data_IF_951867198886
#
_entry.id   IF_951867198886
#
_cell.length_a   1.000
_cell.length_b   1.000
_cell.length_c   1.000
_cell.angle_alpha   90.00
_cell.angle_beta   90.00
_cell.angle_gamma   90.00
#
_symmetry.space_group_name_H-M   'P 1'
#
loop_
_entity.id
_entity.type
_entity.pdbx_description
1 polymer ?
#
# COMPACT_ATOMS: atom_id res chain seq x y z
N UNK A 1 -37.05 14.81 -41.65
CA UNK A 1 -37.55 15.61 -40.51
C UNK A 1 -37.07 14.53 -39.09
N UNK A 2 -36.08 15.22 -38.98
CA UNK A 2 -35.97 14.36 -37.06
C UNK A 2 -35.50 12.95 -37.18
N UNK A 3 -33.98 12.45 -36.74
CA UNK A 3 -33.48 11.43 -35.82
C UNK A 3 -32.31 11.97 -35.03
N UNK A 4 -32.49 12.33 -34.31
CA UNK A 4 -30.92 12.92 -33.47
C UNK A 4 -31.84 12.39 -32.21
N UNK A 5 -30.39 11.67 -31.14
CA UNK A 5 -30.85 11.79 -30.20
C UNK A 5 -31.17 10.82 -29.25
N UNK A 6 -30.13 9.57 -28.83
CA UNK A 6 -30.42 8.63 -28.02
C UNK A 6 -29.05 8.02 -27.78
N UNK A 7 -27.82 8.57 -28.45
CA UNK A 7 -26.57 7.98 -27.87
C UNK A 7 -26.09 8.23 -26.58
N UNK A 8 -26.08 9.90 -25.87
CA UNK A 8 -25.62 10.42 -24.81
C UNK A 8 -25.81 9.73 -23.26
N UNK A 9 -27.02 9.09 -23.08
CA UNK A 9 -27.17 8.64 -22.11
C UNK A 9 -26.63 7.62 -20.94
N UNK A 10 -26.16 6.74 -22.40
CA UNK A 10 -25.63 5.37 -21.68
C UNK A 10 -23.96 5.55 -21.33
N UNK A 11 -23.12 7.12 -21.76
CA UNK A 11 -21.91 6.52 -21.36
C UNK A 11 -21.34 7.60 -19.97
N UNK A 12 -22.72 8.40 -19.73
CA UNK A 12 -22.82 8.54 -18.25
C UNK A 12 -23.11 8.05 -17.22
N UNK A 13 -23.72 6.87 -17.41
CA UNK A 13 -23.80 5.87 -16.32
C UNK A 13 -23.08 5.09 -16.31
N UNK A 14 -22.60 4.43 -17.54
CA UNK A 14 -20.76 3.71 -17.28
C UNK A 14 -19.44 4.07 -16.62
N UNK A 15 -19.26 5.48 -16.78
CA UNK A 15 -18.15 6.16 -16.04
C UNK A 15 -18.85 6.23 -14.46
N UNK A 16 -19.92 6.49 -13.87
CA UNK A 16 -20.27 6.73 -12.77
C UNK A 16 -20.18 5.66 -11.83
N UNK A 17 -20.83 3.93 -12.82
CA UNK A 17 -20.35 2.60 -12.77
C UNK A 17 -18.93 2.20 -11.57
N UNK A 18 -17.93 2.69 -13.03
CA UNK A 18 -16.28 2.48 -12.55
C UNK A 18 -16.08 3.18 -11.54
N UNK A 19 -16.48 4.55 -11.52
CA UNK A 19 -15.71 5.49 -10.24
C UNK A 19 -16.32 4.86 -9.07
N UNK A 20 -17.95 4.46 -8.68
CA UNK A 20 -17.64 3.79 -7.81
C UNK A 20 -17.76 2.87 -7.05
N UNK A 21 -17.51 2.04 -8.03
CA UNK A 21 -16.98 0.61 -7.50
C UNK A 21 -15.33 0.66 -7.23
N UNK A 22 -14.56 1.53 -7.69
CA UNK A 22 -12.62 2.33 -7.50
C UNK A 22 -13.14 2.65 -6.05
N UNK A 23 -14.35 3.75 -5.71
CA UNK A 23 -14.01 3.95 -4.18
C UNK A 23 -14.25 3.21 -2.98
N UNK A 24 -15.61 2.08 -3.63
CA UNK A 24 -15.80 1.13 -2.56
C UNK A 24 -14.91 -0.17 -2.38
N UNK A 25 -13.96 -0.58 -3.62
CA UNK A 25 -12.72 -1.50 -3.69
C UNK A 25 -11.76 -0.79 -2.80
N UNK A 26 -11.51 1.07 -2.92
CA UNK A 26 -10.62 1.60 -2.18
C UNK A 26 -10.96 2.17 -0.64
N UNK A 27 -12.16 2.12 -0.55
CA UNK A 27 -12.36 2.05 0.82
C UNK A 27 -12.50 0.48 1.66
N UNK A 28 -12.33 -1.01 1.27
CA UNK A 28 -12.21 -2.05 1.07
C UNK A 28 -11.19 -2.39 1.64
N UNK A 29 -10.30 -2.18 1.10
CA UNK A 29 -8.63 -2.53 1.70
C UNK A 29 -8.10 -1.60 2.51
N UNK A 30 -8.83 -0.24 2.70
CA UNK A 30 -8.32 0.87 3.76
C UNK A 30 -7.22 1.39 3.49
N UNK A 31 -6.12 2.78 3.68
CA UNK A 31 -5.59 3.45 3.22
C UNK A 31 -3.89 2.85 2.55
N UNK A 32 -4.07 3.04 1.42
CA UNK A 32 -2.24 2.78 0.58
C UNK A 32 -1.16 3.69 1.36
N UNK A 33 -0.11 2.67 1.18
CA UNK A 33 1.13 3.35 1.74
C UNK A 33 2.39 3.21 0.62
N UNK A 34 2.98 4.72 0.40
CA UNK A 34 3.75 4.45 -0.62
C UNK A 34 5.60 4.43 0.00
N UNK A 35 6.02 2.86 -0.67
CA UNK A 35 7.19 2.48 -0.17
C UNK A 35 8.11 3.34 -1.46
N UNK A 36 9.25 3.87 -1.06
CA UNK A 36 10.28 4.63 -2.16
C UNK A 36 11.29 2.95 -2.53
N UNK A 37 11.16 2.29 -3.48
CA UNK A 37 11.93 1.13 -3.88
C UNK A 37 12.92 1.60 -4.09
N UNK A 38 13.29 2.78 -5.30
CA UNK A 38 14.69 3.07 -5.50
C UNK A 38 14.33 4.53 -6.01
N UNK A 39 15.58 5.05 -5.23
CA UNK A 39 16.02 6.71 -5.65
C UNK A 39 16.51 7.36 -6.95
N UNK A 40 16.49 7.93 -7.24
CA UNK A 40 17.55 8.53 -8.40
C UNK A 40 18.36 7.46 -9.30
N UNK A 41 17.52 6.20 -10.04
CA UNK A 41 18.35 5.08 -10.10
C UNK A 41 18.43 5.35 -12.01
N UNK A 42 19.21 5.26 -12.48
CA UNK A 42 19.85 5.30 -14.03
C UNK A 42 18.07 4.47 -14.94
N UNK A 43 17.86 3.39 -14.28
CA UNK A 43 16.87 2.30 -14.63
C UNK A 43 16.90 1.60 -13.92
N UNK A 44 15.33 0.35 -14.07
CA UNK A 44 14.82 -0.36 -13.16
C UNK A 44 14.49 -1.63 -14.11
N UNK A 45 14.63 -2.81 -13.87
CA UNK A 45 13.54 -3.94 -14.71
C UNK A 45 12.38 -4.20 -14.13
N UNK A 46 11.55 -3.55 -15.01
CA UNK A 46 10.14 -3.92 -14.56
C UNK A 46 9.02 -4.46 -14.84
N UNK A 47 8.19 -5.20 -14.37
CA UNK A 47 7.53 -6.61 -14.64
C UNK A 47 6.49 -6.13 -13.91
N UNK A 48 5.22 -6.50 -15.33
CA UNK A 48 3.85 -6.82 -14.59
C UNK A 48 3.94 -7.89 -14.71
N UNK A 49 3.46 -9.30 -14.00
CA UNK A 49 2.65 -10.89 -13.51
C UNK A 49 1.24 -10.66 -13.92
N UNK A 50 1.16 -11.04 -15.23
CA UNK A 50 -0.63 -11.28 -15.13
C UNK A 50 -1.30 -9.44 -16.24
N UNK A 51 -2.12 -9.90 -15.74
CA UNK A 51 -2.86 -8.47 -16.23
C UNK A 51 -3.12 -7.16 -15.90
N UNK A 52 -2.44 -6.00 -16.53
CA UNK A 52 -2.32 -4.84 -16.08
C UNK A 52 -2.93 -3.56 -16.88
N UNK A 53 -2.70 -2.34 -16.05
CA UNK A 53 -2.77 -0.66 -16.98
C UNK A 53 -1.95 0.06 -16.67
N UNK A 54 -1.66 1.17 -17.38
CA UNK A 54 -1.02 2.47 -17.52
C UNK A 54 -1.60 3.02 -17.41
N UNK A 55 -1.20 4.05 -16.27
CA UNK A 55 -1.82 5.56 -16.32
C UNK A 55 -1.08 6.84 -15.94
N UNK A 56 -1.06 7.91 -16.24
CA UNK A 56 -0.21 8.99 -15.84
C UNK A 56 -0.27 9.34 -14.51
N UNK A 57 0.26 9.09 -14.01
CA UNK A 57 0.41 9.45 -12.41
C UNK A 57 0.01 11.00 -11.90
N UNK A 58 -0.25 11.87 -12.42
CA UNK A 58 -0.23 13.85 -12.38
C UNK A 58 -2.03 13.74 -12.81
N UNK A 59 -2.42 13.08 -14.09
CA UNK A 59 -3.62 13.17 -14.77
C UNK A 59 -4.62 12.14 -14.02
N UNK A 60 -4.10 10.90 -13.95
CA UNK A 60 -4.49 9.87 -14.11
C UNK A 60 -5.13 9.26 -15.09
N UNK A 61 -5.28 9.92 -16.23
CA UNK A 61 -5.11 9.71 -17.93
C UNK A 61 -4.84 8.19 -18.37
N UNK A 62 -5.77 7.27 -19.03
CA UNK A 62 -5.01 6.16 -19.49
C UNK A 62 -4.03 6.38 -20.46
N UNK A 63 -3.53 5.55 -20.38
CA UNK A 63 -1.92 5.17 -21.16
C UNK A 63 -1.79 3.65 -21.99
N UNK A 64 -2.65 2.84 -21.42
CA UNK A 64 -1.71 1.60 -22.03
C UNK A 64 -2.53 0.73 -21.03
N UNK A 65 -2.80 -0.50 -21.62
CA UNK A 65 -2.83 -1.81 -21.11
C UNK A 65 -2.77 -3.23 -21.69
N UNK A 66 -2.15 -4.13 -20.98
CA UNK A 66 -2.01 -5.60 -21.12
C UNK A 66 -3.06 -6.64 -20.57
N UNK A 67 -3.39 -7.51 -21.26
CA UNK A 67 -4.05 -8.30 -20.84
C UNK A 67 -3.09 -10.10 -20.39
N UNK A 68 -2.03 -9.82 -20.68
CA UNK A 68 -0.85 -10.72 -20.16
C UNK A 68 0.20 -10.29 -19.53
N UNK A 69 1.37 -10.69 -19.06
CA UNK A 69 2.20 -10.30 -18.46
C UNK A 69 3.50 -9.57 -19.48
N UNK A 70 4.50 -8.23 -19.15
CA UNK A 70 5.05 -7.32 -19.54
C UNK A 70 6.44 -7.42 -18.58
N UNK A 71 7.21 -7.38 -19.41
CA UNK A 71 8.67 -7.25 -18.54
C UNK A 71 9.76 -6.58 -19.79
N UNK A 72 10.02 -5.23 -19.09
CA UNK A 72 10.71 -4.56 -20.15
C UNK A 72 11.52 -3.54 -18.81
N UNK A 73 13.00 -2.88 -18.98
CA UNK A 73 13.75 -2.13 -18.50
C UNK A 73 12.59 -0.58 -18.63
N UNK A 74 12.83 -0.13 -17.26
CA UNK A 74 12.44 1.11 -17.48
C UNK A 74 13.36 2.19 -17.36
N UNK A 75 13.36 3.19 -17.41
CA UNK A 75 14.35 4.23 -17.60
C UNK A 75 13.81 5.65 -17.94
N UNK A 76 14.25 6.75 -18.04
CA UNK A 76 13.86 8.23 -18.47
C UNK A 76 14.53 8.29 -19.30
N UNK A 77 13.50 8.97 -20.28
CA UNK A 77 13.99 9.68 -21.56
C UNK A 77 14.08 11.30 -21.85
N UNK A 78 15.03 12.02 -22.25
CA UNK A 78 14.61 13.76 -22.71
C UNK A 78 13.00 14.16 -22.28
N UNK A 79 12.63 13.79 -23.41
CA UNK A 79 11.04 14.05 -23.37
C UNK A 79 9.83 12.80 -23.08
N UNK A 80 10.38 12.46 -21.37
CA UNK A 80 9.44 11.35 -20.76
C UNK A 80 9.69 10.05 -20.77
N UNK A 81 9.21 8.78 -20.14
CA UNK A 81 9.62 8.05 -19.89
C UNK A 81 9.19 6.85 -21.54
N UNK A 82 9.98 5.71 -20.74
CA UNK A 82 9.91 4.64 -21.61
C UNK A 82 9.97 2.91 -20.76
N UNK A 83 8.91 2.12 -21.49
CA UNK A 83 8.72 1.01 -20.45
C UNK A 83 8.04 0.27 -21.60
N UNK A 84 9.05 -0.71 -22.32
CA UNK A 84 8.43 -1.20 -23.41
C UNK A 84 8.57 -0.38 -24.42
N UNK A 85 7.24 0.17 -24.67
CA UNK A 85 6.58 1.60 -25.11
C UNK A 85 7.63 3.34 -24.94
N UNK A 86 7.26 3.87 -25.71
CA UNK A 86 7.41 5.24 -25.02
C UNK A 86 6.72 6.24 -24.70
N UNK A 87 6.55 6.78 -23.67
CA UNK A 87 5.87 7.82 -23.00
C UNK A 87 5.95 9.51 -23.24
N UNK A 88 5.89 9.48 -24.15
CA UNK A 88 6.24 11.20 -24.97
C UNK A 88 5.22 12.38 -23.74
N UNK A 89 6.32 13.01 -23.20
CA UNK A 89 5.70 14.51 -22.29
C UNK A 89 4.66 13.67 -21.20
N UNK A 90 5.06 12.40 -20.95
CA UNK A 90 4.66 11.50 -19.94
C UNK A 90 6.34 11.51 -18.59
N UNK A 91 6.31 12.06 -17.51
CA UNK A 91 7.29 12.71 -16.51
C UNK A 91 7.23 11.47 -14.96
N UNK A 92 5.70 10.63 -15.41
CA UNK A 92 4.94 9.92 -14.12
C UNK A 92 4.24 9.25 -14.28
N UNK A 93 4.25 7.67 -14.57
CA UNK A 93 3.71 6.64 -14.61
C UNK A 93 3.20 6.08 -13.20
N UNK A 94 1.68 5.37 -13.20
CA UNK A 94 1.41 4.11 -12.58
C UNK A 94 1.18 2.85 -13.60
N UNK A 95 1.84 1.60 -12.83
CA UNK A 95 1.82 0.52 -13.71
C UNK A 95 0.71 -0.40 -12.42
N UNK A 96 -0.70 -0.36 -12.40
CA UNK A 96 -1.75 -0.94 -12.27
C UNK A 96 -1.86 -2.72 -12.47
N UNK A 97 -1.65 -3.85 -11.78
CA UNK A 97 -1.76 -5.23 -12.20
C UNK A 97 -3.32 -5.03 -11.62
N UNK A 98 -4.22 -5.86 -12.75
CA UNK A 98 -5.10 -6.13 -12.77
C UNK A 98 -5.58 -7.66 -12.68
N UNK A 99 -6.97 -7.54 -11.69
CA UNK A 99 -7.22 -8.93 -10.79
C UNK A 99 -6.27 -9.53 -9.53
N UNK A 100 -6.82 -10.72 -8.94
CA UNK A 100 -6.26 -10.94 -7.30
C UNK A 100 -4.94 -11.77 -7.34
N UNK A 101 -4.90 -12.14 -8.94
CA UNK A 101 -3.49 -13.08 -8.85
C UNK A 101 -2.45 -12.42 -9.55
N UNK A 102 -2.82 -10.70 -10.31
CA UNK A 102 -1.68 -10.02 -10.79
C UNK A 102 -0.68 -9.58 -9.87
N UNK A 103 0.85 -9.26 -9.96
CA UNK A 103 1.40 -8.59 -8.95
C UNK A 103 2.97 -8.01 -9.73
N UNK A 104 3.27 -7.41 -9.05
CA UNK A 104 4.53 -6.39 -9.58
C UNK A 104 5.88 -6.74 -9.61
N UNK A 105 6.63 -6.61 -10.40
CA UNK A 105 8.05 -7.05 -9.97
C UNK A 105 9.32 -5.59 -10.22
N UNK A 106 9.59 -5.30 -9.35
CA UNK A 106 10.73 -4.57 -9.27
C UNK A 106 12.61 -5.17 -9.42
N UNK A 107 13.11 -5.39 -10.57
CA UNK A 107 14.52 -5.87 -10.20
C UNK A 107 14.13 -7.10 -9.50
N UNK A 108 13.87 -8.47 -9.99
CA UNK A 108 13.27 -9.38 -9.85
C UNK A 108 12.46 -9.56 -8.57
N UNK A 109 12.75 -8.21 -7.38
CA UNK A 109 11.80 -8.55 -6.06
C UNK A 109 9.80 -8.36 -6.79
N UNK A 110 9.56 -9.49 -6.28
CA UNK A 110 8.19 -9.28 -6.51
C UNK A 110 7.05 -8.49 -5.16
N UNK A 111 6.12 -7.63 -6.07
CA UNK A 111 5.43 -6.58 -4.66
C UNK A 111 4.23 -7.08 -5.14
N UNK A 112 3.25 -6.43 -4.02
CA UNK A 112 1.44 -6.13 -4.25
C UNK A 112 1.65 -4.71 -4.65
N UNK A 113 0.07 -4.62 -5.13
CA UNK A 113 0.01 -3.36 -5.63
C UNK A 113 0.51 -2.62 -6.48
N UNK A 114 0.31 -1.50 -7.11
CA UNK A 114 0.56 -0.65 -8.22
C UNK A 114 2.11 -0.09 -7.87
N UNK A 115 2.97 -0.43 -8.91
CA UNK A 115 3.96 0.81 -9.13
C UNK A 115 4.24 1.87 -9.61
N UNK A 116 4.39 3.14 -8.86
CA UNK A 116 4.51 4.85 -9.93
C UNK A 116 6.27 4.60 -9.98
N UNK A 117 6.50 5.23 -11.38
CA UNK A 117 7.73 5.61 -11.71
C UNK A 117 7.50 6.92 -11.43
N UNK A 118 8.60 7.75 -11.20
CA UNK A 118 8.69 9.55 -10.91
C UNK A 118 9.91 9.53 -12.24
N UNK A 119 10.03 10.45 -12.97
CA UNK A 119 11.59 10.77 -13.57
C UNK A 119 11.93 12.01 -12.52
N UNK A 120 13.09 11.71 -12.68
CA UNK A 120 14.15 12.69 -11.56
C UNK A 120 14.76 13.91 -12.27
N UNK A 121 15.49 14.27 -11.68
CA UNK A 121 16.98 15.18 -12.46
C UNK A 121 17.68 14.20 -12.61
N UNK A 122 18.11 14.65 -14.20
CA UNK A 122 19.51 14.22 -14.70
C UNK A 122 19.32 12.43 -15.61
N UNK A 123 17.78 12.78 -16.17
CA UNK A 123 17.52 11.07 -16.98
C UNK A 123 17.19 10.13 -15.77
N UNK A 124 17.66 10.65 -14.66
CA UNK A 124 17.21 8.93 -13.19
C UNK A 124 15.58 9.26 -13.04
N UNK A 125 15.18 8.28 -12.34
CA UNK A 125 14.49 7.50 -11.75
C UNK A 125 13.62 7.39 -10.52
N UNK A 126 13.42 7.60 -10.06
CA UNK A 126 12.30 6.90 -8.07
C UNK A 126 11.36 6.17 -8.78
N UNK A 127 11.29 4.92 -7.77
CA UNK A 127 10.06 4.29 -8.37
C UNK A 127 9.73 3.82 -6.38
N UNK A 128 8.56 3.85 -6.64
CA UNK A 128 7.57 3.95 -5.80
C UNK A 128 6.59 2.67 -5.69
N UNK A 129 6.34 1.48 -4.76
CA UNK A 129 5.01 0.76 -4.65
C UNK A 129 4.24 1.73 -3.63
N UNK A 130 3.12 1.56 -4.30
CA UNK A 130 1.17 1.71 -3.65
C UNK A 130 0.84 0.48 -3.13
N UNK A 131 0.82 0.43 -2.22
CA UNK A 131 0.46 -0.69 -1.59
C UNK A 131 -0.63 -1.10 -0.50
N UNK A 132 -1.82 -1.78 -0.24
CA UNK A 132 -2.26 -1.32 1.02
C UNK A 132 -1.91 -1.84 2.37
N UNK A 133 -1.67 -1.11 3.44
CA UNK A 133 -1.23 -1.10 4.39
C UNK A 133 -1.08 -2.48 4.97
N UNK A 134 -2.13 -3.31 4.87
CA UNK A 134 -2.33 -4.83 5.51
C UNK A 134 -1.22 -5.80 4.77
N UNK A 135 -0.92 -5.44 3.75
CA UNK A 135 0.07 -6.40 2.45
C UNK A 135 1.34 -5.43 2.55
N UNK A 136 1.64 -4.27 3.62
CA UNK A 136 2.56 -3.53 3.76
C UNK A 136 2.75 -4.10 5.18
N UNK A 137 2.11 -4.54 6.11
CA UNK A 137 2.31 -5.29 7.22
C UNK A 137 2.64 -6.87 7.06
N UNK A 138 2.11 -7.62 6.08
CA UNK A 138 2.37 -8.60 6.01
C UNK A 138 3.97 -8.83 5.67
N UNK A 139 4.44 -7.79 4.57
CA UNK A 139 6.20 -7.76 4.32
C UNK A 139 6.79 -7.28 5.62
N UNK A 140 6.64 -6.72 6.35
CA UNK A 140 7.33 -6.25 7.49
C UNK A 140 7.25 -6.93 8.47
N UNK A 141 6.55 -7.12 8.67
CA UNK A 141 6.23 -7.72 10.26
C UNK A 141 6.38 -9.63 10.39
N UNK A 142 6.44 -10.34 8.65
CA UNK A 142 6.53 -11.54 8.67
C UNK A 142 8.20 -12.05 9.26
N UNK A 143 9.04 -11.11 8.69
CA UNK A 143 10.56 -11.31 9.46
C UNK A 143 10.93 -11.02 10.51
N UNK A 144 10.83 -10.45 11.28
CA UNK A 144 10.26 -10.03 12.74
C UNK A 144 10.04 -11.12 13.55
N UNK A 145 8.65 -11.91 13.03
CA UNK A 145 7.75 -12.63 14.14
C UNK A 145 8.35 -13.61 13.63
N UNK A 146 9.31 -14.38 14.06
CA UNK A 146 9.80 -15.83 13.68
C UNK A 146 9.08 -16.50 14.40
N UNK A 147 9.45 -16.77 15.20
CA UNK A 147 8.45 -17.10 16.85
C UNK A 147 6.88 -16.51 17.13
N UNK A 148 5.58 -17.97 16.94
CA UNK A 148 4.38 -17.40 17.18
C UNK A 148 4.25 -16.74 18.70
N UNK A 149 3.96 -15.23 18.63
CA UNK A 149 3.57 -14.59 20.38
C UNK A 149 2.30 -15.02 20.74
N UNK A 150 1.53 -14.96 21.97
CA UNK A 150 0.33 -15.16 22.31
C UNK A 150 -0.53 -14.31 21.15
N UNK A 151 -1.68 -14.81 21.29
CA UNK A 151 -2.25 -13.68 19.93
C UNK A 151 -3.10 -13.05 20.45
N UNK A 152 -3.00 -12.41 21.61
CA UNK A 152 -3.42 -10.69 22.31
C UNK A 152 -1.87 -10.05 21.50
N UNK A 153 -1.17 -10.96 22.45
CA UNK A 153 0.27 -10.05 22.43
C UNK A 153 0.99 -9.50 20.78
N UNK A 154 0.28 -10.50 20.08
CA UNK A 154 0.49 -10.51 18.46
C UNK A 154 -0.32 -9.19 17.94
N UNK A 155 -1.82 -9.29 18.19
CA UNK A 155 -2.53 -8.19 18.16
C UNK A 155 -2.04 -7.11 18.43
N UNK A 156 -1.75 -7.07 19.61
CA UNK A 156 -1.43 -5.12 20.59
C UNK A 156 -0.12 -4.97 19.55
N UNK A 157 1.00 -5.63 18.96
CA UNK A 157 2.01 -5.17 18.13
C UNK A 157 1.49 -4.97 16.93
N UNK A 158 0.14 -5.77 16.31
CA UNK A 158 0.17 -5.46 14.36
C UNK A 158 -0.72 -3.70 14.88
N UNK A 159 -1.45 -3.97 15.75
CA UNK A 159 -2.23 -2.97 15.52
C UNK A 159 -1.41 -1.34 16.20
N UNK A 160 -0.17 -1.41 16.56
CA UNK A 160 0.59 -0.47 17.16
C UNK A 160 1.22 0.12 15.72
N UNK A 161 1.83 -1.36 14.69
CA UNK A 161 3.00 -1.04 13.39
C UNK A 161 1.62 -0.97 12.68
N UNK A 162 0.23 -0.85 12.85
CA UNK A 162 -0.67 -0.49 11.80
C UNK A 162 -0.88 1.02 11.95
N UNK A 163 -1.11 1.63 13.88
CA UNK A 163 -1.29 2.67 13.53
C UNK A 163 -0.09 3.80 13.41
N UNK A 164 0.73 3.63 13.44
CA UNK A 164 2.30 4.09 12.81
C UNK A 164 2.18 4.57 11.00
N UNK A 165 2.19 3.06 10.81
CA UNK A 165 1.80 3.20 9.52
C UNK A 165 0.87 4.24 8.69
N UNK A 166 -0.40 3.92 9.02
CA UNK A 166 -1.38 5.08 8.47
C UNK A 166 -1.09 6.47 8.93
N UNK A 167 -0.25 6.52 10.24
CA UNK A 167 0.61 8.07 10.64
C UNK A 167 1.45 8.47 10.06
N UNK A 168 1.94 7.67 9.09
CA UNK A 168 3.02 8.25 7.90
C UNK A 168 2.41 8.43 6.63
N UNK A 169 1.59 8.00 6.13
CA UNK A 169 0.42 8.04 4.83
C UNK A 169 0.40 9.99 5.19
N UNK A 170 1.08 10.29 3.66
CA UNK A 170 0.91 11.62 3.08
C UNK A 170 0.50 11.95 1.90
N UNK A 171 -0.75 12.66 1.58
CA UNK A 171 -1.38 13.24 0.02
C UNK A 171 0.02 13.48 -0.49
N UNK A 172 0.71 14.88 0.00
CA UNK A 172 1.62 15.81 -0.26
C UNK A 172 2.90 15.15 -0.96
N UNK A 173 3.05 13.95 -0.68
CA UNK A 173 4.90 13.38 -0.68
C UNK A 173 4.60 12.19 -2.01
N UNK A 174 5.81 11.99 -2.94
CA UNK A 174 5.72 11.05 -3.55
C UNK A 174 5.68 9.23 -3.14
N UNK A 175 6.54 9.46 -1.91
CA UNK A 175 5.98 8.58 -0.99
C UNK A 175 6.34 8.55 0.27
N UNK A 176 5.63 7.56 1.42
CA UNK A 176 5.62 7.69 2.69
C UNK A 176 7.04 7.29 3.60
N UNK A 177 7.70 6.18 3.30
CA UNK A 177 8.69 5.32 3.95
C UNK A 177 9.58 5.04 2.85
N UNK A 178 10.59 4.80 3.10
CA UNK A 178 11.66 4.44 2.40
C UNK A 178 12.10 2.58 2.71
N UNK A 179 12.23 2.08 1.63
CA UNK A 179 12.23 0.40 1.62
C UNK A 179 13.52 0.07 2.77
N UNK A 180 14.43 0.51 2.85
CA UNK A 180 15.54 0.24 3.70
C UNK A 180 14.80 0.14 5.26
N UNK A 181 14.50 1.68 5.40
CA UNK A 181 14.48 1.83 7.17
C UNK A 181 12.79 1.49 7.00
N UNK A 182 12.35 0.48 6.51
CA UNK A 182 10.71 0.15 6.61
C UNK A 182 11.12 -1.58 6.97
N UNK A 183 11.80 -1.98 6.62
CA UNK A 183 12.28 -3.70 6.43
C UNK A 183 11.36 -4.16 5.29
N UNK A 184 10.93 -3.53 4.28
CA UNK A 184 10.02 -3.88 3.39
C UNK A 184 10.44 -4.72 2.40
N UNK A 185 10.00 -5.60 2.23
CA UNK A 185 10.84 -7.14 1.46
C UNK A 185 10.18 -7.64 0.33
N UNK A 186 8.63 -6.75 0.18
CA UNK A 186 8.29 -7.78 -1.19
C UNK A 186 7.22 -8.64 -0.89
N UNK A 187 6.94 -9.59 -1.38
CA UNK A 187 6.37 -10.73 -1.41
C UNK A 187 6.51 -12.30 -1.40
N UNK A 188 7.39 -12.18 -2.40
CA UNK A 188 7.98 -13.37 -2.77
C UNK A 188 9.02 -13.55 -1.12
N UNK A 189 9.83 -12.78 -0.91
CA UNK A 189 10.34 -13.37 1.03
C UNK A 189 9.52 -13.81 2.13
N UNK A 190 8.25 -13.47 1.91
CA UNK A 190 7.33 -13.65 3.17
C UNK A 190 6.08 -14.32 2.86
N UNK A 191 5.46 -14.63 1.99
CA UNK A 191 4.92 -15.44 1.30
C UNK A 191 5.26 -17.09 2.15
N UNK A 192 6.33 -17.64 2.70
CA UNK A 192 6.46 -18.83 2.77
C UNK A 192 6.64 -18.90 4.12
N UNK A 193 6.45 -18.31 5.14
CA UNK A 193 6.24 -17.65 7.07
C UNK A 193 5.71 -17.04 7.23
N UNK A 194 4.81 -16.35 6.78
CA UNK A 194 3.90 -15.44 7.46
C UNK A 194 3.04 -16.03 8.50
N UNK A 195 3.60 -16.26 10.04
CA UNK A 195 3.07 -15.96 11.31
C UNK A 195 1.98 -15.39 11.64
N UNK A 196 2.07 -13.81 10.88
CA UNK A 196 1.55 -12.85 11.40
C UNK A 196 0.18 -12.63 11.35
N UNK A 197 0.22 -13.38 9.86
CA UNK A 197 -1.01 -13.24 8.79
C UNK A 197 -2.06 -12.74 9.67
N UNK A 198 -2.73 -14.20 10.36
CA UNK A 198 -4.06 -14.18 11.47
C UNK A 198 -4.07 -12.67 11.90
N UNK A 199 -3.19 -12.89 13.19
CA UNK A 199 -3.05 -11.36 13.58
C UNK A 199 -3.89 -10.01 13.12
N UNK A 200 -3.50 -9.69 11.80
CA UNK A 200 -3.31 -8.78 10.51
C UNK A 200 -4.89 -9.03 10.40
N UNK A 201 -4.87 -9.76 9.77
CA UNK A 201 -6.90 -10.25 9.44
C UNK A 201 -7.54 -10.15 10.13
N UNK A 202 -7.29 -10.52 11.51
CA UNK A 202 -8.10 -10.24 12.83
C UNK A 202 -8.31 -9.30 13.24
N UNK A 203 -7.11 -8.55 13.49
CA UNK A 203 -7.10 -6.42 13.72
C UNK A 203 -7.44 -5.92 12.96
N UNK A 204 -8.26 -6.12 11.32
CA UNK A 204 -7.72 -5.38 10.40
C UNK A 204 -7.93 -4.09 10.46
N UNK A 205 -7.95 -3.13 9.35
CA UNK A 205 -8.04 -1.81 10.27
C UNK A 205 -8.44 -1.08 12.08
N UNK A 206 -7.63 -1.65 12.64
CA UNK A 206 -7.81 -1.27 14.09
C UNK A 206 -6.42 -0.47 14.15
N UNK A 207 -6.54 0.79 14.59
CA UNK A 207 -5.79 1.57 15.39
C UNK A 207 -6.01 2.30 16.77
N UNK A 208 -5.05 3.11 17.16
CA UNK A 208 -5.09 3.41 18.27
C UNK A 208 -5.08 4.91 17.90
N UNK A 209 -6.11 5.92 18.96
CA UNK A 209 -6.90 7.10 18.77
C UNK A 209 -6.30 7.75 20.28
N UNK A 210 -5.89 9.10 20.72
CA UNK A 210 -6.18 9.72 22.14
C UNK A 210 -7.52 9.95 22.17
N UNK A 211 -8.17 9.44 23.25
CA UNK A 211 -9.30 9.52 23.72
C UNK A 211 -9.55 11.11 23.80
N UNK A 212 -8.20 12.43 24.15
CA UNK A 212 -8.30 13.80 24.46
C UNK A 212 -8.20 14.45 23.03
N UNK A 213 -7.67 13.87 21.99
CA UNK A 213 -7.26 14.53 20.94
C UNK A 213 -8.27 13.96 19.69
N UNK A 214 -8.59 12.25 19.78
CA UNK A 214 -9.15 11.79 18.70
C UNK A 214 -8.18 11.05 16.93
N UNK A 215 -6.93 12.08 17.52
CA UNK A 215 -5.85 11.54 16.37
C UNK A 215 -5.36 10.61 16.66
N UNK A 216 -4.76 10.06 15.80
CA UNK A 216 -3.98 8.49 15.80
C UNK A 216 -2.81 9.09 16.65
N UNK A 217 -2.71 7.68 18.02
CA UNK A 217 -1.30 8.18 18.55
C UNK A 217 -0.67 7.19 17.81
N UNK A 218 0.67 8.23 17.34
CA UNK A 218 2.01 7.57 16.42
C UNK A 218 3.01 6.84 17.02
N UNK A 219 4.29 6.26 17.32
CA UNK A 219 4.97 5.74 17.62
C UNK A 219 5.08 5.21 18.79
N UNK A 220 4.01 4.53 19.20
CA UNK A 220 3.29 3.43 19.76
C UNK A 220 4.45 2.26 19.57
N UNK A 221 5.59 2.01 20.82
CA UNK A 221 6.52 1.22 20.82
C UNK A 221 6.41 0.07 22.29
N UNK A 222 5.65 -0.98 21.87
CA UNK A 222 5.61 -2.07 22.74
C UNK A 222 6.76 -3.37 22.63
N UNK A 223 7.31 -3.29 23.63
CA UNK A 223 8.46 -4.52 23.48
C UNK A 223 8.25 -5.67 23.41
N UNK A 224 8.36 -6.52 22.25
CA UNK A 224 7.65 -7.79 22.07
C UNK A 224 7.32 -8.90 23.48
N UNK A 225 8.30 -8.67 24.46
CA UNK A 225 8.79 -9.66 25.41
C UNK A 225 7.53 -9.15 26.39
N UNK A 226 7.96 -8.07 26.52
CA UNK A 226 6.79 -7.09 27.32
C UNK A 226 5.28 -7.60 26.82
N UNK A 227 5.04 -7.09 25.61
CA UNK A 227 3.61 -7.84 25.24
C UNK A 227 3.35 -9.49 25.61
N UNK A 228 4.42 -10.22 25.35
CA UNK A 228 3.67 -11.66 25.72
C UNK A 228 3.55 -11.62 27.38
N UNK A 229 4.68 -10.93 27.76
CA UNK A 229 4.49 -11.31 29.27
C UNK A 229 3.15 -10.86 30.35
N UNK A 230 2.94 -9.86 29.45
CA UNK A 230 1.29 -8.91 29.98
C UNK A 230 0.11 -10.38 29.28
N UNK A 231 0.47 -10.96 28.15
CA UNK A 231 -0.84 -11.66 27.50
C UNK A 231 -0.95 -12.96 28.05
N UNK A 232 0.26 -13.80 28.79
CA UNK A 232 0.43 -14.77 29.31
C UNK A 232 -0.36 -15.06 30.68
N UNK A 233 -0.13 -13.44 31.56
CA UNK A 233 -1.12 -12.98 32.56
C UNK A 233 -2.55 -12.86 32.59
N UNK A 234 -2.89 -13.09 30.69
CA UNK A 234 -4.69 -12.62 30.49
C UNK A 234 -4.95 -11.53 30.19
N UNK A 235 -3.65 -10.68 30.02
CA UNK A 235 -4.24 -9.08 29.39
C UNK A 235 -4.61 -9.20 27.72
N UNK A 236 -5.62 -8.22 27.37
CA UNK A 236 -5.81 -8.39 26.47
C UNK A 236 -5.25 -7.35 25.19
N UNK A 237 -5.36 -7.28 24.22
CA UNK A 237 -4.76 -6.10 23.40
C UNK A 237 -4.92 -5.21 23.80
N UNK A 238 -6.23 -4.60 24.11
CA UNK A 238 -6.27 -2.98 24.65
C UNK A 238 -5.28 -3.05 25.69
N UNK A 239 -5.51 -4.07 26.76
CA UNK A 239 -4.86 -3.60 28.31
C UNK A 239 -3.62 -3.70 27.73
N UNK A 240 -2.16 -4.75 26.93
CA UNK A 240 -1.16 -4.05 26.69
C UNK A 240 -1.12 -2.98 26.02
N UNK A 241 -1.68 -2.58 25.34
CA UNK A 241 -1.65 -0.88 24.70
C UNK A 241 -1.80 -0.03 25.30
N UNK A 242 -2.70 -0.15 26.34
CA UNK A 242 -3.20 0.69 27.51
C UNK A 242 -1.94 0.75 28.78
N UNK A 243 -1.47 0.05 28.59
CA UNK A 243 -0.08 -0.40 29.63
C UNK A 243 1.28 0.73 29.40
N UNK A 244 1.22 0.96 28.35
CA UNK A 244 2.52 2.11 27.02
C UNK A 244 1.23 3.28 26.99
N UNK A 245 0.21 3.18 26.82
CA UNK A 245 -0.50 4.70 26.35
C UNK A 245 -2.30 4.34 26.84
N UNK A 246 -1.97 5.06 28.12
CA UNK A 246 -2.64 5.38 28.94
C UNK A 246 -4.04 6.06 28.62
N UNK A 247 -4.13 6.69 27.53
CA UNK A 247 -4.93 7.29 26.96
C UNK A 247 -5.56 7.09 25.95
N UNK A 248 -5.03 5.84 25.27
CA UNK A 248 -5.35 5.36 24.07
C UNK A 248 -6.58 4.44 24.18
N UNK A 249 -7.72 4.95 22.97
CA UNK A 249 -8.52 4.10 22.25
C UNK A 249 -8.75 3.27 21.10
N UNK A 250 -8.90 1.82 21.60
CA UNK A 250 -8.93 1.24 20.06
C UNK A 250 -9.91 1.73 19.10
N UNK A 251 -10.08 1.91 17.57
CA UNK A 251 -11.45 2.26 17.02
C UNK A 251 -11.14 1.11 15.83
N UNK A 252 -12.37 0.67 15.37
CA UNK A 252 -12.60 0.16 14.20
C UNK A 252 -12.89 0.85 13.15
N UNK A 253 -12.69 -0.12 11.97
CA UNK A 253 -12.46 0.78 10.80
C UNK A 253 -13.67 1.74 10.71
N UNK A 254 -15.01 1.30 10.79
CA UNK A 254 -16.37 1.78 11.05
C UNK A 254 -16.21 3.70 11.69
N UNK A 255 -15.10 3.61 12.10
CA UNK A 255 -15.40 5.02 13.17
C UNK A 255 -14.13 6.09 12.40
N UNK A 256 -13.29 5.28 11.35
CA UNK A 256 -12.14 5.79 10.57
C UNK A 256 -12.60 6.55 9.61
N UNK A 257 -12.93 7.99 10.05
CA UNK A 257 -13.00 8.96 8.82
C UNK A 257 -11.65 9.80 8.04
N UNK A 258 -11.18 8.84 7.14
CA UNK A 258 -10.31 8.90 6.22
C UNK A 258 -10.27 10.78 5.45
N UNK A 259 -9.01 11.70 5.86
CA UNK A 259 -9.29 12.98 5.26
C UNK A 259 -8.21 12.90 3.90
#
# INVERSE_FOLDING_TARGET
MKVVSFITLSCLLLTCSLFAERRAADLSEGPIIKVLLAKDANSVLLEAKGAYRVVRKDTGSFLGFGLSGKRFVCHALEEGLRWGEEFPDVYQITVLPQGPEATMSVDGIQYKGAISIYQAKEGRISVVNEVPIEDYLKSTLSLFYKTPLPKEAMAALVIAARTDAYAKVSQNRPWDVEVKKAGYYGVGVTQQKNKVKESIDWTRHMVVRSTKSGKLISGVTIPPGAAEELAERGSDARKIISSVVPDAKLTLPSEVRFR
#
